data_IF_585570509352
#
_entry.id   IF_585570509352
#
_cell.length_a   1.000
_cell.length_b   1.000
_cell.length_c   1.000
_cell.angle_alpha   90.00
_cell.angle_beta   90.00
_cell.angle_gamma   90.00
#
_symmetry.space_group_name_H-M   'P 1'
#
loop_
_entity.id
_entity.type
_entity.pdbx_description
1 polymer ?
#
# COMPACT_ATOMS: atom_id res chain seq x y z
N UNK A 1 15.19 37.10 22.34
CA UNK A 1 16.00 36.06 21.01
C UNK A 1 14.48 34.74 21.46
N UNK A 2 13.47 34.67 20.96
CA UNK A 2 12.89 33.49 21.04
C UNK A 2 13.20 32.57 20.13
N UNK A 3 13.44 31.36 20.44
CA UNK A 3 13.62 30.45 19.93
C UNK A 3 12.26 29.19 19.59
N UNK A 4 12.04 29.71 17.93
CA UNK A 4 11.24 28.51 17.46
C UNK A 4 10.78 27.53 17.25
N UNK A 5 10.65 26.80 18.26
CA UNK A 5 10.68 24.93 18.10
C UNK A 5 8.84 24.76 17.04
N UNK A 6 9.78 24.95 15.98
CA UNK A 6 8.90 24.05 14.56
C UNK A 6 9.39 22.54 15.03
N UNK A 7 8.21 22.28 15.31
CA UNK A 7 8.26 20.50 15.19
C UNK A 7 7.64 20.40 13.90
N UNK A 8 8.72 20.15 12.80
CA UNK A 8 7.79 19.77 11.43
C UNK A 8 6.65 18.82 11.67
N UNK A 9 5.37 19.02 11.64
CA UNK A 9 4.40 18.24 11.48
C UNK A 9 4.55 17.34 10.30
N UNK A 10 5.56 16.16 10.19
CA UNK A 10 5.70 15.32 9.42
C UNK A 10 3.78 15.12 8.49
N UNK A 11 3.30 15.31 7.38
CA UNK A 11 2.20 15.08 7.20
C UNK A 11 1.90 13.03 7.05
N UNK A 12 1.31 12.57 7.93
CA UNK A 12 0.47 11.55 8.01
C UNK A 12 -0.24 11.24 6.38
N UNK A 13 -0.18 9.71 6.21
CA UNK A 13 -0.89 9.48 4.93
C UNK A 13 -2.26 10.32 4.28
N UNK A 14 -1.91 11.85 4.13
CA UNK A 14 -2.70 12.19 2.84
C UNK A 14 -2.24 12.01 1.73
N UNK A 15 -2.47 11.04 1.12
CA UNK A 15 -2.27 11.10 -0.32
C UNK A 15 -1.18 12.02 -1.06
N UNK A 16 -0.81 11.53 -1.80
CA UNK A 16 -0.04 11.94 -2.89
C UNK A 16 -0.48 13.50 -3.61
N UNK A 17 -2.16 13.08 -4.05
CA UNK A 17 -2.67 14.05 -4.64
C UNK A 17 -3.20 14.96 -3.99
N UNK A 18 -3.30 15.40 -2.50
CA UNK A 18 -4.07 16.42 -1.71
C UNK A 18 -2.75 17.70 -1.88
N UNK A 19 -1.64 17.74 -1.79
CA UNK A 19 -0.12 18.50 -1.68
C UNK A 19 -0.02 18.99 -2.89
N UNK A 20 -0.50 19.04 -3.92
CA UNK A 20 -0.43 19.45 -5.46
C UNK A 20 -0.90 20.85 -6.18
N UNK A 21 -1.81 21.37 -4.93
CA UNK A 21 -2.56 22.97 -5.05
C UNK A 21 -1.37 23.65 -4.52
N UNK A 22 -0.52 24.60 -5.53
CA UNK A 22 0.89 25.12 -5.06
C UNK A 22 0.38 26.96 -4.16
N UNK A 23 -1.36 26.78 -4.20
CA UNK A 23 -1.71 28.26 -3.19
C UNK A 23 -2.75 27.92 -2.43
N UNK A 24 -2.31 27.40 -1.29
CA UNK A 24 -3.74 26.65 -0.52
C UNK A 24 -3.28 27.48 1.09
N UNK A 25 -2.37 28.06 1.06
CA UNK A 25 -1.99 28.96 2.29
C UNK A 25 -3.42 30.36 2.85
N UNK A 26 -4.40 30.69 1.56
CA UNK A 26 -5.71 31.43 1.44
C UNK A 26 -6.23 31.23 2.55
N UNK A 27 -6.33 31.67 3.75
CA UNK A 27 -7.42 31.44 4.96
C UNK A 27 -8.93 32.15 4.26
N UNK A 28 -9.45 32.36 2.95
CA UNK A 28 -10.52 32.78 2.79
C UNK A 28 -10.97 31.65 1.57
N UNK A 29 -10.62 30.70 1.72
CA UNK A 29 -10.86 29.79 -0.09
C UNK A 29 -11.67 28.94 0.57
N UNK A 30 -12.89 29.34 0.23
CA UNK A 30 -14.21 27.89 0.47
C UNK A 30 -13.18 26.67 -0.08
N UNK A 31 -13.74 25.77 0.15
CA UNK A 31 -13.21 24.10 -0.48
C UNK A 31 -13.69 23.99 -2.35
N UNK A 32 -12.94 24.59 -2.70
CA UNK A 32 -13.62 24.39 -4.31
C UNK A 32 -14.71 22.88 -4.59
N UNK A 33 -15.96 22.54 -4.20
CA UNK A 33 -16.03 21.47 -4.74
C UNK A 33 -15.23 20.54 -5.46
N UNK A 34 -14.91 19.25 -5.24
CA UNK A 34 -14.75 18.04 -6.03
C UNK A 34 -15.85 17.42 -6.49
N UNK A 35 -15.79 17.83 -7.91
CA UNK A 35 -16.68 16.90 -8.65
C UNK A 35 -16.22 15.71 -8.72
N UNK A 36 -16.88 14.74 -8.64
CA UNK A 36 -16.42 13.27 -8.65
C UNK A 36 -17.36 12.17 -9.94
N UNK A 37 -16.89 12.44 -11.12
CA UNK A 37 -17.58 11.78 -12.40
C UNK A 37 -17.45 10.37 -12.97
N UNK A 38 -18.39 9.53 -13.10
CA UNK A 38 -18.02 8.15 -13.12
C UNK A 38 -17.56 8.32 -15.33
N UNK A 39 -16.86 7.66 -15.90
CA UNK A 39 -16.50 7.48 -16.91
C UNK A 39 -17.27 6.13 -17.24
N UNK A 40 -17.98 5.90 -18.70
CA UNK A 40 -18.63 4.86 -19.00
C UNK A 40 -17.85 3.81 -18.72
N UNK A 41 -18.53 2.66 -18.43
CA UNK A 41 -17.56 1.01 -18.50
C UNK A 41 -17.12 0.83 -19.70
N UNK A 42 -15.94 0.64 -19.09
CA UNK A 42 -15.28 -0.15 -20.63
C UNK A 42 -14.93 -2.08 -19.95
N UNK A 43 -15.96 -2.58 -20.51
CA UNK A 43 -16.18 -4.43 -20.33
C UNK A 43 -15.01 -4.84 -21.29
N UNK A 44 -13.38 -4.91 -20.84
CA UNK A 44 -12.62 -5.27 -21.56
C UNK A 44 -11.36 -5.94 -20.65
N UNK A 45 -10.79 -6.35 -20.63
CA UNK A 45 -9.73 -7.28 -19.83
C UNK A 45 -8.79 -6.16 -19.90
N UNK A 46 -7.64 -5.32 -19.04
CA UNK A 46 -6.74 -4.64 -18.87
C UNK A 46 -5.48 -4.70 -19.13
N UNK A 47 -5.00 -6.33 -19.26
CA UNK A 47 -4.58 -6.75 -19.90
C UNK A 47 -4.32 -6.66 -21.37
N UNK A 48 -5.44 -6.50 -22.06
CA UNK A 48 -5.15 -6.23 -23.39
C UNK A 48 -4.99 -4.67 -24.24
N UNK A 49 -3.67 -4.71 -24.81
CA UNK A 49 -3.17 -3.76 -25.15
C UNK A 49 -4.76 -2.54 -25.95
N UNK A 50 -5.49 -2.90 -26.22
CA UNK A 50 -6.83 -2.57 -27.31
C UNK A 50 -7.34 -1.74 -26.10
N UNK A 51 -7.52 -2.39 -24.99
CA UNK A 51 -8.02 -1.80 -24.00
C UNK A 51 -7.72 -0.92 -23.22
N UNK A 52 -5.97 -0.96 -23.25
CA UNK A 52 -5.43 -0.02 -22.55
C UNK A 52 -5.26 1.43 -23.69
N UNK A 53 -5.20 1.32 -24.66
CA UNK A 53 -5.45 2.15 -25.39
C UNK A 53 -6.63 3.11 -25.90
N UNK A 54 -7.86 1.92 -25.65
CA UNK A 54 -9.31 2.99 -25.45
C UNK A 54 -9.32 3.65 -24.35
N UNK A 55 -9.02 3.33 -23.05
CA UNK A 55 -9.02 4.06 -22.07
C UNK A 55 -8.31 5.24 -21.73
N UNK A 56 -7.11 5.04 -22.47
CA UNK A 56 -6.28 6.48 -22.64
C UNK A 56 -6.78 7.38 -23.63
N UNK A 57 -7.43 6.91 -24.79
CA UNK A 57 -8.07 7.70 -25.65
C UNK A 57 -9.39 8.22 -24.94
N UNK A 58 -10.11 7.90 -24.02
CA UNK A 58 -11.07 8.52 -23.48
C UNK A 58 -10.94 9.79 -22.68
N UNK A 59 -9.76 9.06 -21.68
CA UNK A 59 -9.00 10.21 -20.67
C UNK A 59 -8.70 11.00 -21.27
N UNK A 60 -8.18 11.15 -22.09
CA UNK A 60 -7.64 12.29 -23.00
C UNK A 60 -8.25 13.11 -23.51
N UNK A 61 -9.58 12.80 -24.23
CA UNK A 61 -10.93 13.66 -24.75
C UNK A 61 -11.29 14.16 -23.50
N UNK A 62 -11.66 13.62 -22.40
CA UNK A 62 -12.31 14.02 -21.35
C UNK A 62 -11.09 15.02 -20.73
N UNK A 63 -10.05 14.68 -20.69
CA UNK A 63 -9.32 15.94 -19.79
C UNK A 63 -9.06 16.93 -21.07
N UNK A 64 -9.14 17.03 -22.09
CA UNK A 64 -9.32 18.28 -23.26
C UNK A 64 -10.40 19.17 -23.08
N UNK A 65 -12.00 18.55 -22.87
CA UNK A 65 -13.18 19.13 -22.44
C UNK A 65 -13.08 19.79 -21.70
N UNK A 66 -12.91 19.19 -20.43
CA UNK A 66 -12.21 19.93 -19.20
C UNK A 66 -11.28 20.81 -18.68
N UNK A 67 -10.40 21.17 -20.10
CA UNK A 67 -9.28 21.80 -20.14
C UNK A 67 -8.42 21.70 -19.11
N UNK A 68 -7.65 20.38 -18.71
CA UNK A 68 -7.17 19.85 -17.50
C UNK A 68 -5.66 19.40 -18.36
N UNK A 69 -4.44 20.21 -17.89
CA UNK A 69 -3.18 20.15 -17.73
C UNK A 69 -2.88 18.60 -18.13
N UNK A 70 -3.03 18.22 -17.15
CA UNK A 70 -2.75 16.75 -16.40
C UNK A 70 -4.21 15.75 -16.12
N UNK A 71 -3.75 14.39 -16.49
CA UNK A 71 -4.84 13.49 -15.95
C UNK A 71 -4.13 12.20 -16.14
N UNK A 72 -4.19 11.37 -14.41
CA UNK A 72 -3.62 10.66 -13.95
C UNK A 72 -4.16 8.98 -14.06
N UNK A 73 -4.28 8.16 -14.88
CA UNK A 73 -5.14 6.50 -15.61
C UNK A 73 -4.29 5.75 -14.60
N UNK A 74 -4.81 5.44 -13.43
CA UNK A 74 -4.42 3.96 -12.78
C UNK A 74 -5.12 3.09 -12.99
N UNK A 75 -4.67 1.80 -13.44
CA UNK A 75 -4.79 0.58 -13.63
C UNK A 75 -4.50 -0.33 -12.24
N UNK A 76 -5.67 -1.19 -11.56
CA UNK A 76 -5.43 -1.83 -10.81
C UNK A 76 -5.31 -3.30 -11.20
N UNK A 77 -4.45 -4.24 -11.29
CA UNK A 77 -3.95 -5.41 -11.61
C UNK A 77 -4.01 -6.57 -10.56
N UNK A 78 -4.20 -7.88 -10.47
CA UNK A 78 -4.23 -8.79 -10.06
C UNK A 78 -3.01 -9.23 -9.47
N UNK A 79 -2.23 -9.22 -8.94
CA UNK A 79 -1.42 -9.90 -8.46
C UNK A 79 -1.44 -11.43 -8.24
N UNK A 80 -0.98 -12.83 -9.49
CA UNK A 80 -0.66 -14.02 -9.23
C UNK A 80 0.29 -14.78 -9.14
N UNK A 81 0.24 -15.80 -8.21
CA UNK A 81 1.56 -16.41 -8.00
C UNK A 81 1.51 -17.66 -8.54
N UNK A 82 2.34 -18.22 -9.68
CA UNK A 82 2.16 -19.00 -10.04
C UNK A 82 3.34 -20.10 -9.99
N UNK A 83 2.69 -21.42 -9.73
CA UNK A 83 4.01 -22.69 -8.91
C UNK A 83 3.50 -24.19 -9.53
N UNK A 84 4.30 -24.72 -9.80
CA UNK A 84 4.23 -26.11 -10.18
C UNK A 84 4.71 -26.25 -11.86
N UNK A 85 4.44 -27.31 -12.16
CA UNK A 85 4.42 -27.47 -13.84
C UNK A 85 3.26 -28.26 -14.13
N UNK A 86 2.53 -28.99 -15.11
CA UNK A 86 1.78 -29.75 -15.92
C UNK A 86 0.08 -29.91 -15.19
N UNK A 87 0.12 -31.18 -15.08
CA UNK A 87 -1.05 -31.10 -13.82
C UNK A 87 -1.08 -30.75 -12.34
N UNK A 88 0.41 -30.10 -12.09
CA UNK A 88 0.52 -29.84 -10.79
C UNK A 88 0.81 -28.64 -10.75
N UNK A 89 0.13 -27.21 -11.99
CA UNK A 89 0.36 -25.86 -12.14
C UNK A 89 -0.80 -25.41 -11.34
N UNK A 90 -0.18 -24.52 -10.25
CA UNK A 90 -1.27 -23.90 -9.14
C UNK A 90 -1.32 -22.42 -9.18
N UNK A 91 -2.25 -21.55 -9.74
CA UNK A 91 -2.30 -20.24 -9.66
C UNK A 91 -3.03 -19.93 -8.43
N UNK A 92 -2.65 -19.24 -7.59
CA UNK A 92 -2.86 -18.39 -6.24
C UNK A 92 -3.05 -17.06 -6.26
N UNK A 93 -4.23 -16.57 -6.14
CA UNK A 93 -4.39 -15.34 -6.38
C UNK A 93 -4.01 -13.94 -5.04
N UNK A 94 -2.61 -13.46 -4.66
CA UNK A 94 -2.10 -12.83 -3.97
C UNK A 94 -2.79 -11.63 -3.72
N UNK A 95 -3.94 -11.45 -4.42
CA UNK A 95 -4.49 -9.68 -4.42
C UNK A 95 -5.84 -10.14 -3.48
N UNK A 96 -6.08 -11.16 -3.71
CA UNK A 96 -7.61 -11.99 -3.13
C UNK A 96 -6.75 -12.28 -1.49
N UNK A 97 -5.59 -12.83 -1.04
CA UNK A 97 -5.00 -13.56 0.06
C UNK A 97 -5.04 -12.20 0.93
N UNK A 98 -4.70 -11.34 0.50
CA UNK A 98 -4.15 -9.53 0.61
C UNK A 98 -5.20 -8.87 1.34
N UNK A 99 -6.27 -9.05 0.29
CA UNK A 99 -8.06 -8.76 0.68
C UNK A 99 -8.31 -9.10 2.23
N UNK A 100 -7.95 -10.23 2.03
CA UNK A 100 -8.79 -11.53 3.40
C UNK A 100 -8.08 -11.01 4.41
N UNK A 101 -6.63 -11.46 4.33
CA UNK A 101 -5.84 -11.09 5.19
C UNK A 101 -5.74 -9.99 5.92
N UNK A 102 -6.13 -8.79 5.34
CA UNK A 102 -5.90 -7.58 5.95
C UNK A 102 -4.80 -6.66 5.92
N UNK A 103 -4.68 -5.07 6.08
CA UNK A 103 -3.53 -4.06 5.91
C UNK A 103 -3.26 -4.50 6.61
N UNK A 104 -3.18 -4.90 7.93
CA UNK A 104 -2.63 -4.61 9.10
C UNK A 104 -1.60 -5.48 9.44
N UNK A 105 -2.28 -6.98 9.09
CA UNK A 105 -1.34 -8.48 8.66
C UNK A 105 -0.62 -8.62 7.94
N UNK A 106 -0.60 -8.24 6.50
CA UNK A 106 0.38 -7.43 5.50
C UNK A 106 1.42 -6.63 5.98
N UNK A 107 1.38 -6.23 6.54
CA UNK A 107 2.29 -4.92 7.52
C UNK A 107 3.46 -5.73 8.56
N UNK A 108 2.39 -6.75 8.95
CA UNK A 108 2.92 -7.41 9.90
C UNK A 108 3.77 -8.63 9.62
N UNK A 109 3.29 -9.02 8.41
CA UNK A 109 4.07 -10.12 7.88
C UNK A 109 5.92 -10.01 7.56
N UNK A 110 6.27 -8.95 7.46
CA UNK A 110 7.74 -8.41 7.81
C UNK A 110 8.22 -9.07 8.77
N UNK A 111 7.67 -7.99 9.65
CA UNK A 111 8.34 -8.52 10.72
C UNK A 111 8.23 -10.33 11.74
N UNK A 112 6.77 -10.87 10.74
CA UNK A 112 6.57 -12.35 11.42
C UNK A 112 7.67 -12.90 10.60
N UNK A 113 7.97 -12.76 9.31
CA UNK A 113 9.25 -13.40 8.86
C UNK A 113 10.29 -13.41 9.30
N UNK A 114 10.60 -11.87 9.86
CA UNK A 114 12.41 -11.81 10.55
C UNK A 114 12.24 -12.85 11.64
N UNK A 115 11.27 -12.85 12.27
CA UNK A 115 10.76 -12.75 13.73
C UNK A 115 11.00 -14.78 13.63
N UNK A 116 10.28 -15.47 12.52
CA UNK A 116 10.25 -16.54 12.53
C UNK A 116 11.58 -17.05 11.53
N UNK A 117 11.80 -17.00 10.87
CA UNK A 117 13.06 -17.09 9.67
C UNK A 117 12.56 -16.98 8.40
N UNK A 118 13.97 -17.57 7.62
CA UNK A 118 13.42 -18.10 6.23
C UNK A 118 12.98 -19.39 6.30
N UNK A 119 13.38 -19.76 5.05
CA UNK A 119 13.08 -21.64 4.54
C UNK A 119 14.37 -22.42 5.27
N UNK A 120 15.48 -21.86 4.82
CA UNK A 120 16.90 -22.32 5.44
C UNK A 120 17.01 -22.45 6.75
N UNK A 121 16.43 -21.07 7.40
CA UNK A 121 17.02 -20.69 9.31
C UNK A 121 15.40 -20.46 9.63
N UNK A 122 15.16 -21.61 10.43
CA UNK A 122 13.84 -21.67 11.22
C UNK A 122 14.32 -21.30 12.49
N UNK A 123 13.96 -20.00 13.14
CA UNK A 123 14.00 -19.76 14.35
C UNK A 123 13.10 -20.59 16.23
N UNK A 124 12.53 -21.32 15.44
CA UNK A 124 12.04 -22.13 16.77
C UNK A 124 12.04 -23.44 16.45
N UNK A 125 13.03 -24.14 17.19
CA UNK A 125 12.77 -25.80 17.21
C UNK A 125 11.47 -26.25 16.96
N UNK A 126 11.23 -27.56 16.19
CA UNK A 126 9.93 -28.24 17.01
C UNK A 126 8.59 -27.30 16.38
N UNK A 127 9.09 -26.03 15.86
CA UNK A 127 7.35 -25.21 15.38
C UNK A 127 7.59 -24.56 14.07
N UNK A 128 6.19 -25.16 13.37
CA UNK A 128 6.37 -24.23 12.01
C UNK A 128 6.24 -22.88 12.13
N UNK A 129 6.07 -21.96 10.54
CA UNK A 129 6.09 -20.90 10.24
C UNK A 129 4.36 -20.85 10.37
N UNK A 130 3.36 -21.32 10.16
CA UNK A 130 2.20 -22.21 9.67
C UNK A 130 1.55 -21.49 11.26
N UNK A 131 2.39 -22.25 12.06
CA UNK A 131 1.46 -22.22 13.88
C UNK A 131 2.14 -20.78 14.34
N UNK A 132 3.03 -20.19 14.08
CA UNK A 132 3.24 -18.93 14.56
C UNK A 132 2.26 -18.06 13.67
N UNK A 133 2.41 -17.86 12.38
CA UNK A 133 1.35 -17.53 11.68
C UNK A 133 -0.25 -17.31 12.40
N UNK A 134 -0.52 -18.41 12.75
CA UNK A 134 -1.30 -18.55 13.29
C UNK A 134 -2.24 -17.66 14.42
N UNK A 135 -1.27 -17.48 15.21
CA UNK A 135 -1.30 -17.45 17.06
C UNK A 135 -1.03 -15.79 16.72
N UNK A 136 -0.02 -14.99 15.88
CA UNK A 136 -0.14 -14.10 15.82
C UNK A 136 -1.62 -13.63 14.81
N UNK A 137 -2.47 -13.89 14.02
CA UNK A 137 -3.63 -13.88 13.03
C UNK A 137 -4.85 -14.21 14.32
N UNK A 138 -4.42 -14.40 15.55
CA UNK A 138 -5.94 -14.54 16.49
C UNK A 138 -5.21 -13.06 17.40
N UNK A 139 -3.78 -13.11 18.44
CA UNK A 139 -3.57 -11.75 19.00
C UNK A 139 -3.25 -10.41 18.01
N UNK A 140 -4.45 -9.69 19.05
CA UNK A 140 -4.23 -8.12 17.73
C UNK A 140 -2.95 -7.11 18.63
N UNK A 141 -2.46 -7.56 19.48
CA UNK A 141 -1.06 -7.21 19.90
C UNK A 141 -0.25 -7.33 19.29
N UNK A 142 0.36 -8.68 18.96
CA UNK A 142 1.31 -8.94 17.97
C UNK A 142 0.86 -8.65 16.56
N UNK A 143 0.01 -8.35 16.28
CA UNK A 143 -0.26 -7.95 15.00
C UNK A 143 0.35 -6.07 14.87
N UNK A 144 -0.38 -5.46 15.64
CA UNK A 144 0.37 -3.94 15.92
C UNK A 144 2.13 -4.44 16.07
N UNK A 145 2.65 -4.88 17.16
CA UNK A 145 3.60 -5.38 17.50
C UNK A 145 4.85 -5.94 16.28
N UNK A 146 4.43 -6.75 15.47
CA UNK A 146 5.02 -7.05 14.24
C UNK A 146 4.26 -5.70 13.15
N UNK A 147 3.86 -4.77 12.72
CA UNK A 147 3.02 -4.31 11.98
C UNK A 147 4.04 -2.85 11.71
N UNK A 148 5.15 -2.56 13.44
CA UNK A 148 5.55 -1.42 13.59
C UNK A 148 7.06 -1.99 13.25
N UNK A 149 6.91 -3.11 12.92
CA UNK A 149 8.60 -3.77 12.75
C UNK A 149 9.18 -2.90 11.63
N UNK A 150 10.08 -2.23 11.71
CA UNK A 150 11.10 -1.52 10.71
C UNK A 150 10.18 -0.22 10.20
N UNK A 151 9.60 0.22 11.20
CA UNK A 151 8.35 1.33 10.61
C UNK A 151 9.36 2.77 11.24
N UNK A 152 10.11 2.70 12.30
CA UNK A 152 11.24 3.80 13.02
C UNK A 152 12.88 3.21 12.69
N UNK A 153 13.63 4.11 11.62
CA UNK A 153 14.91 3.95 11.74
C UNK A 153 15.58 4.85 12.75
N UNK A 154 14.91 5.04 13.77
CA UNK A 154 15.40 6.11 15.13
C UNK A 154 16.47 4.73 16.00
N UNK A 155 17.32 4.59 15.65
CA UNK A 155 18.21 3.91 16.60
C UNK A 155 18.78 4.81 17.98
N UNK A 156 18.03 4.53 19.22
CA UNK A 156 18.27 5.00 20.78
C UNK A 156 19.90 4.31 20.71
N UNK A 157 20.81 5.45 20.73
CA UNK A 157 22.48 4.45 21.17
C UNK A 157 22.37 4.81 22.35
N UNK A 158 20.85 5.13 23.51
CA UNK A 158 21.67 5.08 24.72
C UNK A 158 21.48 4.21 25.55
N UNK A 159 21.40 3.06 25.08
CA UNK A 159 21.43 1.47 25.36
C UNK A 159 22.77 0.33 25.35
N UNK A 160 23.89 1.18 25.19
CA UNK A 160 25.13 0.99 25.08
C UNK A 160 26.02 1.28 26.11
N UNK A 161 25.54 1.30 27.62
CA UNK A 161 26.16 1.11 28.39
C UNK A 161 26.36 -0.34 29.32
N UNK A 162 27.01 -1.23 28.83
CA UNK A 162 27.81 -1.72 30.02
C UNK A 162 26.23 -2.62 31.29
#
# INVERSE_FOLDING_TARGET
MKMNTNRDLFPGWKGWLSSMAPNSQDKNHSIKSSVVEYMPVVNAPITEAATVQKVLQISLEASQELNRPYTFVTFDLTVIFDNGCGNNRRQIDVSQIAKTLGRQMCDALLGVHAFTGCDTTSCFAGKGKLRALNIIQKEEDLKVLFSRFGTSLVVSYDDCLL
#
